data_IF_274114163190
#
_entry.id   IF_274114163190
#
_cell.length_a   1.000
_cell.length_b   1.000
_cell.length_c   1.000
_cell.angle_alpha   90.00
_cell.angle_beta   90.00
_cell.angle_gamma   90.00
#
_symmetry.space_group_name_H-M   'P 1'
#
loop_
_entity.id
_entity.type
_entity.pdbx_description
1 polymer ?
#
# COMPACT_ATOMS: atom_id res chain seq x y z
N UNK A 1 -11.83 -0.29 27.04
CA UNK A 1 -11.68 0.99 26.98
C UNK A 1 -10.14 1.02 26.06
N UNK A 2 -9.18 0.61 26.76
CA UNK A 2 -7.60 0.80 26.65
C UNK A 2 -7.84 0.25 25.32
N UNK A 3 -7.99 -0.67 24.36
CA UNK A 3 -7.95 -0.90 22.87
C UNK A 3 -8.69 0.25 22.32
N UNK A 4 -9.48 0.51 22.47
CA UNK A 4 -10.48 1.90 21.19
C UNK A 4 -9.01 3.17 21.50
N UNK A 5 -8.35 3.15 22.94
CA UNK A 5 -7.67 4.60 22.89
C UNK A 5 -6.78 3.90 22.24
N UNK A 6 -6.15 3.31 22.28
CA UNK A 6 -4.82 2.98 21.74
C UNK A 6 -4.80 2.65 19.97
N UNK A 7 -5.94 1.89 19.65
CA UNK A 7 -6.26 1.85 18.26
C UNK A 7 -6.25 3.54 17.72
N UNK A 8 -7.47 4.26 18.20
CA UNK A 8 -7.45 6.12 18.20
C UNK A 8 -5.97 6.52 18.12
N UNK A 9 -5.15 6.20 19.10
CA UNK A 9 -3.77 6.61 18.75
C UNK A 9 -3.09 5.90 17.22
N UNK A 10 -2.97 5.04 17.58
CA UNK A 10 -2.32 4.15 15.97
C UNK A 10 -3.07 4.65 14.74
N UNK A 11 -4.45 5.30 14.52
CA UNK A 11 -5.26 5.75 13.63
C UNK A 11 -4.52 7.24 13.04
N UNK A 12 -4.24 8.12 14.24
CA UNK A 12 -3.76 9.73 14.48
C UNK A 12 -2.02 9.14 14.06
N UNK A 13 -1.52 8.34 14.41
CA UNK A 13 0.12 7.91 13.85
C UNK A 13 0.05 7.38 12.53
N UNK A 14 -0.87 6.96 11.87
CA UNK A 14 -0.59 5.96 10.41
C UNK A 14 -1.07 7.27 9.50
N UNK A 15 -2.05 8.32 10.41
CA UNK A 15 -2.82 9.33 9.18
C UNK A 15 -1.45 10.31 9.06
N UNK A 16 -0.75 10.19 10.04
CA UNK A 16 0.67 11.63 10.08
C UNK A 16 1.71 11.16 9.39
N UNK A 17 2.10 9.69 9.24
CA UNK A 17 2.64 8.74 8.62
C UNK A 17 2.45 8.65 7.09
N UNK A 18 1.50 8.48 7.13
CA UNK A 18 1.03 8.35 5.55
C UNK A 18 -0.17 9.81 4.96
N UNK A 19 0.43 9.98 4.09
CA UNK A 19 -0.12 11.27 3.55
C UNK A 19 -1.60 10.39 3.02
N UNK A 20 -1.95 9.15 2.46
CA UNK A 20 -3.33 8.85 1.88
C UNK A 20 -3.02 7.77 2.57
N UNK A 21 -4.40 7.45 2.95
CA UNK A 21 -4.60 5.62 3.03
C UNK A 21 -5.67 5.45 2.97
N UNK A 22 -6.01 4.70 1.99
CA UNK A 22 -6.90 3.96 0.53
C UNK A 22 -7.52 3.00 1.89
N UNK A 23 -8.78 2.74 1.79
CA UNK A 23 -9.41 1.21 1.94
C UNK A 23 -10.44 0.85 1.07
N UNK A 24 -10.36 0.04 0.66
CA UNK A 24 -11.46 -0.67 0.00
C UNK A 24 -11.95 -2.16 0.38
N UNK A 25 -13.30 -2.69 0.01
CA UNK A 25 -13.57 -3.45 0.30
C UNK A 25 -13.82 -4.42 1.68
N UNK A 26 -14.29 -3.24 2.88
CA UNK A 26 -14.56 -2.98 4.22
C UNK A 26 -15.76 -3.68 4.58
N UNK A 27 -16.88 -3.46 3.47
CA UNK A 27 -17.83 -4.28 3.01
C UNK A 27 -17.66 -5.73 2.96
N UNK A 28 -16.73 -6.30 2.64
CA UNK A 28 -16.62 -7.80 2.83
C UNK A 28 -16.08 -8.45 4.26
N UNK A 29 -15.93 -7.38 5.12
CA UNK A 29 -15.67 -7.80 6.52
C UNK A 29 -16.75 -8.11 7.49
N UNK A 30 -17.35 -9.60 7.77
CA UNK A 30 -18.42 -10.21 8.77
C UNK A 30 -18.28 -9.37 9.78
N UNK A 31 -19.38 -8.78 9.99
CA UNK A 31 -19.34 -7.28 11.66
C UNK A 31 -19.15 -8.51 12.77
N UNK A 32 -20.04 -9.33 12.59
CA UNK A 32 -20.39 -10.58 13.87
C UNK A 32 -19.51 -12.06 13.29
N UNK A 33 -19.43 -12.75 14.08
CA UNK A 33 -18.81 -13.84 14.30
C UNK A 33 -17.03 -14.43 14.02
N UNK A 34 -16.54 -15.74 13.95
CA UNK A 34 -15.15 -15.36 14.07
C UNK A 34 -14.45 -15.23 13.27
N UNK A 35 -13.46 -14.20 12.80
CA UNK A 35 -12.94 -13.49 11.51
C UNK A 35 -11.84 -14.05 11.83
N UNK A 36 -10.32 -14.32 10.77
CA UNK A 36 -9.38 -14.18 10.52
C UNK A 36 -8.85 -13.12 9.61
N UNK A 37 -8.36 -12.15 9.63
CA UNK A 37 -7.74 -11.56 8.40
C UNK A 37 -6.43 -12.00 8.28
N UNK A 38 -6.08 -12.54 6.87
CA UNK A 38 -4.79 -12.95 6.31
C UNK A 38 -4.16 -11.87 5.53
N UNK A 39 -3.39 -11.45 5.72
CA UNK A 39 -2.73 -10.61 5.11
C UNK A 39 -1.23 -10.76 4.30
N UNK A 40 -0.61 -9.91 3.38
CA UNK A 40 0.64 -9.98 2.78
C UNK A 40 1.65 -8.97 3.86
N UNK A 41 2.78 -9.34 4.13
CA UNK A 41 3.71 -8.87 4.91
C UNK A 41 4.82 -7.89 4.04
N UNK A 42 4.75 -6.60 3.73
CA UNK A 42 5.63 -5.41 3.41
C UNK A 42 6.56 -5.00 3.92
N UNK A 43 5.50 -4.62 5.21
CA UNK A 43 6.42 -3.58 5.50
C UNK A 43 6.45 -3.62 7.90
N UNK A 44 6.37 -4.47 7.89
CA UNK A 44 6.69 -4.88 8.97
C UNK A 44 5.36 -4.45 10.31
N UNK A 45 5.59 -3.82 11.49
CA UNK A 45 5.06 -3.45 12.54
C UNK A 45 3.91 -2.41 11.44
N UNK A 46 4.04 -1.95 10.55
CA UNK A 46 3.37 -1.43 9.82
C UNK A 46 1.59 -2.17 9.34
N UNK A 47 1.87 -3.04 9.04
CA UNK A 47 1.07 -3.87 8.71
C UNK A 47 -0.10 -4.37 9.19
N UNK A 48 -0.02 -4.71 10.59
CA UNK A 48 -1.11 -4.87 11.49
C UNK A 48 -1.68 -3.77 11.98
N UNK A 49 -0.91 -2.41 11.87
CA UNK A 49 -1.60 -1.06 12.36
C UNK A 49 -2.32 -0.48 11.11
N UNK A 50 -1.87 -1.13 10.43
CA UNK A 50 -3.30 -0.35 9.08
C UNK A 50 -4.27 -1.81 9.20
N UNK A 51 -4.09 -2.75 9.40
CA UNK A 51 -5.07 -3.52 9.34
C UNK A 51 -6.11 -2.83 10.80
N UNK A 52 -5.43 -3.16 12.26
CA UNK A 52 -6.13 -2.84 13.41
C UNK A 52 -7.13 -0.86 12.92
N UNK A 53 -6.72 -0.26 12.33
CA UNK A 53 -6.97 1.31 12.05
C UNK A 53 -7.95 1.26 11.14
N UNK A 54 -7.95 0.05 10.25
CA UNK A 54 -9.23 0.39 9.47
C UNK A 54 -10.26 -0.91 8.99
N UNK A 55 -10.26 -2.15 9.32
CA UNK A 55 -11.04 -3.07 9.44
C UNK A 55 -12.21 -2.78 10.82
N UNK A 56 -12.34 -2.35 11.24
CA UNK A 56 -13.70 -1.70 11.92
C UNK A 56 -13.61 -2.67 13.15
N UNK A 57 -13.10 -3.69 13.07
CA UNK A 57 -13.25 -5.07 14.84
C UNK A 57 -11.91 -4.73 15.74
N UNK A 58 -12.19 -5.40 16.52
CA UNK A 58 -11.41 -5.66 17.13
C UNK A 58 -9.84 -6.69 17.00
N UNK A 59 -8.90 -6.91 16.71
CA UNK A 59 -8.11 -7.76 16.32
C UNK A 59 -6.60 -8.24 17.20
N UNK A 60 -6.81 -9.20 17.16
CA UNK A 60 -5.82 -9.60 18.12
C UNK A 60 -4.76 -10.43 16.80
N UNK A 61 -3.41 -9.84 16.92
CA UNK A 61 -2.45 -9.90 16.09
C UNK A 61 -1.28 -11.28 16.65
N UNK A 62 -0.92 -12.30 16.48
CA UNK A 62 0.21 -13.34 16.54
C UNK A 62 1.45 -12.17 16.40
N UNK A 63 2.21 -11.68 17.59
CA UNK A 63 2.94 -11.41 17.63
C UNK A 63 4.67 -12.10 18.09
N UNK A 64 5.81 -11.78 17.25
CA UNK A 64 6.73 -12.45 18.16
C UNK A 64 7.13 -12.14 19.69
N UNK A 65 7.36 -13.56 20.81
CA UNK A 65 7.68 -13.22 22.01
C UNK A 65 9.16 -11.98 22.20
N UNK A 66 9.77 -11.95 21.52
CA UNK A 66 10.97 -10.76 21.83
C UNK A 66 10.46 -9.96 21.91
N UNK A 67 9.32 -9.35 21.19
CA UNK A 67 8.79 -8.58 21.35
C UNK A 67 8.07 -7.24 22.48
N UNK A 68 7.93 -8.62 23.67
CA UNK A 68 7.22 -8.36 24.69
C UNK A 68 8.31 -8.46 25.76
N UNK A 69 9.68 -8.19 25.82
CA UNK A 69 10.65 -8.15 26.66
C UNK A 69 10.56 -6.81 27.07
N UNK A 70 10.22 -6.01 26.57
CA UNK A 70 10.06 -4.18 27.60
C UNK A 70 8.81 -4.30 28.24
N UNK A 71 8.88 -3.68 29.18
CA UNK A 71 7.82 -3.58 30.03
C UNK A 71 6.73 -2.99 29.43
N UNK A 72 6.97 -1.38 28.75
CA UNK A 72 6.05 -0.47 27.55
C UNK A 72 5.66 -1.01 26.54
N UNK A 73 6.31 -2.12 25.89
CA UNK A 73 5.91 -2.70 24.94
C UNK A 73 5.13 -3.71 24.85
N UNK A 74 5.03 -4.62 25.91
CA UNK A 74 4.29 -5.18 26.40
C UNK A 74 2.88 -5.17 26.82
N UNK A 75 2.78 -3.95 27.61
CA UNK A 75 1.87 -2.99 28.04
C UNK A 75 0.85 -2.74 26.74
N UNK A 76 1.89 -2.11 25.74
CA UNK A 76 1.19 -1.69 24.43
C UNK A 76 0.48 -3.30 23.55
N UNK A 77 1.44 -3.65 23.34
CA UNK A 77 0.59 -5.07 22.79
C UNK A 77 -0.35 -5.77 23.80
N UNK A 78 0.11 -5.74 24.79
CA UNK A 78 -1.25 -6.82 25.37
C UNK A 78 -2.64 -6.28 25.62
N UNK A 79 -2.65 -4.30 25.71
CA UNK A 79 -3.86 -3.77 25.25
C UNK A 79 -3.93 -3.63 23.80
N UNK A 80 -3.42 -4.10 22.62
CA UNK A 80 -3.64 -4.28 21.65
C UNK A 80 -4.52 -5.44 21.38
N UNK A 81 -4.32 -7.06 22.48
CA UNK A 81 -4.63 -8.05 22.34
C UNK A 81 -3.44 -8.94 21.66
N UNK A 82 -2.52 -8.25 21.31
CA UNK A 82 -1.15 -9.58 20.73
C UNK A 82 -1.48 -10.58 21.39
N UNK A 83 -1.31 -11.59 20.76
CA UNK A 83 -0.74 -13.32 21.72
C UNK A 83 0.70 -13.46 21.07
N UNK A 84 1.91 -13.50 21.97
CA UNK A 84 2.76 -13.93 21.64
C UNK A 84 3.09 -15.05 21.17
N UNK A 85 4.01 -15.31 20.10
CA UNK A 85 4.12 -16.79 19.23
C UNK A 85 5.85 -16.71 19.50
N UNK A 86 6.77 -18.23 19.70
CA UNK A 86 7.44 -18.68 19.25
C UNK A 86 7.40 -18.80 17.76
N UNK A 87 8.83 -18.49 16.85
CA UNK A 87 8.94 -18.67 15.61
C UNK A 87 10.02 -20.22 15.65
N UNK A 88 9.80 -21.18 14.61
CA UNK A 88 11.04 -22.51 14.69
C UNK A 88 12.87 -21.62 14.39
N UNK A 89 12.29 -20.51 13.37
CA UNK A 89 13.64 -19.78 12.85
C UNK A 89 14.43 -19.31 14.40
N UNK A 90 14.16 -18.99 15.65
CA UNK A 90 14.83 -18.34 16.40
C UNK A 90 15.20 -19.38 17.49
N UNK A 91 15.57 -20.59 17.04
CA UNK A 91 16.35 -21.34 17.98
C UNK A 91 17.52 -21.36 17.52
N UNK A 92 17.73 -21.33 16.13
CA UNK A 92 19.25 -21.69 15.23
C UNK A 92 19.79 -20.56 15.39
N UNK A 93 21.01 -20.37 16.50
CA UNK A 93 21.50 -19.52 16.15
C UNK A 93 22.34 -20.14 14.77
N UNK A 94 22.38 -19.32 13.56
CA UNK A 94 23.05 -20.17 12.72
C UNK A 94 24.22 -21.71 12.72
N UNK A 95 23.48 -22.77 12.77
CA UNK A 95 24.28 -24.06 12.49
C UNK A 95 25.84 -23.79 11.83
N UNK A 96 26.77 -24.14 11.89
CA UNK A 96 27.76 -24.44 10.95
C UNK A 96 27.32 -25.92 10.07
N UNK A 97 27.76 -25.16 8.79
CA UNK A 97 27.24 -26.02 7.45
C UNK A 97 27.21 -27.30 7.43
N UNK A 98 28.05 -28.16 8.75
CA UNK A 98 28.49 -29.39 8.53
C UNK A 98 27.95 -30.15 9.95
N UNK A 99 27.19 -29.78 10.45
CA UNK A 99 26.87 -30.45 11.56
C UNK A 99 25.87 -31.58 11.29
N UNK A 100 26.30 -32.79 12.17
CA UNK A 100 25.54 -34.29 11.53
C UNK A 100 23.96 -33.86 12.16
N UNK A 101 22.59 -33.92 11.52
CA UNK A 101 21.16 -34.09 12.09
C UNK A 101 20.94 -34.54 13.23
N UNK A 102 20.96 -33.78 14.03
CA UNK A 102 20.01 -34.76 15.45
C UNK A 102 18.66 -34.69 14.90
N UNK A 103 18.23 -35.64 15.92
CA UNK A 103 16.68 -36.14 15.96
C UNK A 103 15.82 -35.04 16.54
N UNK A 104 15.05 -34.89 15.74
CA UNK A 104 13.70 -33.40 16.14
C UNK A 104 13.06 -34.36 17.60
N UNK A 105 13.11 -34.09 18.75
CA UNK A 105 12.36 -34.14 19.75
C UNK A 105 12.17 -33.06 20.28
N UNK A 106 11.00 -32.51 20.04
CA UNK A 106 10.30 -31.53 20.80
C UNK A 106 10.73 -30.09 20.95
N UNK A 107 9.97 -29.37 20.79
CA UNK A 107 8.67 -28.83 21.60
C UNK A 107 7.54 -28.41 20.83
N UNK A 108 6.45 -28.97 20.48
CA UNK A 108 5.26 -28.42 20.18
C UNK A 108 4.48 -27.71 21.08
N UNK A 109 4.76 -28.08 22.70
CA UNK A 109 4.11 -27.02 23.65
C UNK A 109 4.04 -25.78 23.91
N UNK A 110 5.29 -25.08 22.95
CA UNK A 110 5.06 -23.60 23.41
C UNK A 110 4.22 -22.85 22.06
N UNK A 111 4.03 -23.60 21.44
CA UNK A 111 2.72 -22.75 20.56
C UNK A 111 1.61 -23.36 19.68
N UNK A 112 1.38 -24.65 21.31
CA UNK A 112 -0.03 -25.11 21.48
C UNK A 112 -0.48 -24.02 22.69
N UNK A 113 0.18 -23.23 23.22
CA UNK A 113 -0.89 -22.63 23.97
C UNK A 113 -1.14 -21.10 23.72
N UNK A 114 -0.39 -20.54 22.62
CA UNK A 114 -0.83 -19.26 21.67
C UNK A 114 -1.61 -19.64 20.49
N UNK A 115 -2.05 -21.09 20.08
CA UNK A 115 -2.86 -21.79 19.55
C UNK A 115 -4.22 -21.89 20.20
N UNK A 116 -4.31 -22.36 21.46
CA UNK A 116 -5.38 -22.30 22.35
C UNK A 116 -5.83 -20.93 22.68
N UNK A 117 -5.44 -20.11 22.46
CA UNK A 117 -5.57 -18.69 23.11
C UNK A 117 -6.03 -18.00 21.71
N UNK A 118 -5.70 -18.19 20.67
CA UNK A 118 -6.25 -17.98 19.33
C UNK A 118 -7.28 -18.49 19.09
N UNK A 119 -7.42 -19.60 19.18
CA UNK A 119 -8.76 -20.75 19.43
C UNK A 119 -9.95 -19.97 20.09
N UNK A 120 -9.43 -19.69 20.99
CA UNK A 120 -10.79 -18.66 22.47
C UNK A 120 -11.01 -17.24 21.70
N UNK A 121 -10.48 -16.61 20.94
CA UNK A 121 -10.73 -15.56 20.56
C UNK A 121 -11.70 -15.92 19.57
N UNK A 122 -11.38 -16.48 18.79
CA UNK A 122 -12.30 -16.71 17.06
C UNK A 122 -13.59 -17.69 17.68
N UNK A 123 -13.56 -18.94 18.88
CA UNK A 123 -14.95 -18.90 19.67
C UNK A 123 -15.63 -17.93 20.18
N UNK A 124 -15.27 -17.17 20.80
CA UNK A 124 -15.86 -15.79 21.34
C UNK A 124 -16.27 -15.19 20.07
N UNK A 125 -16.51 -15.50 18.95
CA UNK A 125 -16.64 -14.53 17.94
C UNK A 125 -15.64 -13.49 17.51
N UNK A 126 -14.50 -13.95 17.94
CA UNK A 126 -13.44 -12.26 18.07
C UNK A 126 -12.48 -12.07 16.55
N UNK A 127 -11.95 -11.36 16.29
CA UNK A 127 -10.82 -11.41 15.19
C UNK A 127 -9.82 -11.58 15.32
N UNK A 128 -8.73 -12.27 14.50
CA UNK A 128 -7.31 -12.42 14.44
C UNK A 128 -6.81 -12.20 13.51
N UNK A 129 -5.49 -11.35 13.69
CA UNK A 129 -4.78 -11.07 12.26
C UNK A 129 -3.57 -12.11 12.54
N UNK A 130 -3.57 -12.33 10.90
CA UNK A 130 -1.76 -13.47 10.48
C UNK A 130 -1.41 -12.61 9.20
N UNK A 131 -0.12 -13.37 9.36
CA UNK A 131 0.63 -13.25 7.73
C UNK A 131 1.00 -14.45 7.65
N UNK A 132 0.40 -15.10 6.85
CA UNK A 132 0.64 -16.51 6.51
C UNK A 132 1.82 -16.86 6.08
N UNK A 133 2.59 -15.62 4.98
CA UNK A 133 3.85 -15.58 5.09
C UNK A 133 5.20 -16.02 5.93
N UNK A 134 4.61 -15.71 6.92
CA UNK A 134 5.43 -16.02 8.29
C UNK A 134 6.91 -15.36 8.63
N UNK A 135 7.16 -14.34 7.73
CA UNK A 135 8.08 -13.08 7.69
C UNK A 135 7.66 -12.19 6.86
N UNK A 136 8.31 -10.90 7.05
CA UNK A 136 7.92 -9.42 6.41
C UNK A 136 9.37 -9.39 5.40
N UNK A 137 9.25 -9.37 3.99
CA UNK A 137 9.94 -8.69 3.41
C UNK A 137 9.35 -8.17 2.03
N UNK A 138 10.18 -7.49 1.45
CA UNK A 138 9.80 -6.40 0.56
C UNK A 138 10.11 -6.64 -0.82
N UNK A 139 9.77 -8.42 -1.31
CA UNK A 139 9.76 -9.04 -2.50
C UNK A 139 8.84 -8.30 -3.45
N UNK A 140 8.95 -8.56 -4.50
CA UNK A 140 8.00 -8.09 -5.70
C UNK A 140 6.68 -9.45 -5.94
N UNK A 141 7.10 -10.64 -5.04
CA UNK A 141 5.97 -11.66 -5.18
C UNK A 141 5.63 -11.84 -3.69
N UNK A 142 4.16 -12.42 -3.62
CA UNK A 142 3.77 -12.93 -2.48
C UNK A 142 4.41 -14.62 -2.27
N UNK A 143 5.64 -14.34 -0.93
CA UNK A 143 6.34 -16.05 -0.35
C UNK A 143 4.86 -16.47 -0.26
N UNK A 144 6.07 -18.04 -0.38
CA UNK A 144 4.84 -19.47 0.29
C UNK A 144 4.10 -18.95 1.22
N UNK A 145 2.59 -19.02 1.70
CA UNK A 145 2.28 -19.21 2.74
C UNK A 145 2.68 -20.69 3.36
N UNK A 146 2.72 -20.20 4.67
CA UNK A 146 2.76 -21.51 5.65
C UNK A 146 1.28 -21.94 5.74
N UNK A 147 0.98 -23.07 6.35
CA UNK A 147 -0.43 -23.73 6.91
C UNK A 147 -0.88 -23.36 7.97
N UNK A 148 -0.44 -21.91 8.77
CA UNK A 148 -0.93 -21.93 10.08
C UNK A 148 -2.39 -20.82 10.17
N UNK A 149 -2.52 -20.19 8.94
CA UNK A 149 -3.73 -19.37 8.81
C UNK A 149 -4.63 -20.58 8.20
N UNK A 150 -4.21 -22.04 7.44
CA UNK A 150 -5.36 -22.95 7.45
C UNK A 150 -5.97 -23.43 8.72
N UNK A 151 -5.00 -24.02 9.11
CA UNK A 151 -5.16 -24.46 10.67
C UNK A 151 -5.65 -24.00 11.35
N UNK A 152 -5.58 -22.66 12.12
CA UNK A 152 -6.80 -21.59 12.84
C UNK A 152 -7.40 -21.28 12.19
N UNK A 153 -7.89 -21.20 10.78
CA UNK A 153 -9.48 -21.15 10.84
C UNK A 153 -10.58 -22.55 10.59
N UNK A 154 -9.56 -23.66 10.33
CA UNK A 154 -10.50 -25.11 10.26
C UNK A 154 -10.54 -25.62 11.85
N UNK A 155 -9.54 -25.20 12.88
CA UNK A 155 -9.81 -26.01 13.94
C UNK A 155 -10.52 -25.05 15.10
N UNK A 156 -10.52 -23.70 14.29
CA UNK A 156 -11.35 -22.66 15.11
C UNK A 156 -12.87 -22.88 14.73
N UNK A 157 -13.12 -23.19 13.55
CA UNK A 157 -14.50 -23.56 13.04
C UNK A 157 -15.06 -24.78 13.69
N UNK A 158 -14.01 -25.80 13.63
CA UNK A 158 -14.47 -27.25 14.37
C UNK A 158 -15.00 -27.10 16.04
N UNK A 159 -13.92 -25.97 17.10
CA UNK A 159 -14.12 -25.89 17.99
C UNK A 159 -15.27 -24.90 18.64
N UNK A 160 -15.57 -23.79 17.46
CA UNK A 160 -16.55 -22.81 17.80
C UNK A 160 -18.03 -23.50 17.45
N UNK A 161 -18.11 -24.33 16.94
CA UNK A 161 -19.13 -25.29 15.56
C UNK A 161 -20.11 -24.26 14.87
N UNK A 162 -18.91 -23.21 14.44
CA UNK A 162 -19.84 -22.12 14.05
C UNK A 162 -19.27 -21.44 13.05
N UNK A 163 -19.23 -21.05 11.75
CA UNK A 163 -18.31 -20.76 10.75
C UNK A 163 -17.22 -19.68 10.94
N UNK A 164 -16.26 -19.93 10.30
CA UNK A 164 -15.13 -19.09 10.30
C UNK A 164 -14.90 -18.11 8.96
N UNK A 165 -14.64 -16.84 9.56
CA UNK A 165 -14.49 -16.46 7.71
C UNK A 165 -12.97 -16.04 7.67
N UNK A 166 -12.67 -15.98 7.12
CA UNK A 166 -11.23 -15.86 6.03
C UNK A 166 -10.99 -14.98 5.34
N UNK A 167 -10.87 -13.43 6.33
CA UNK A 167 -10.77 -12.34 4.93
C UNK A 167 -9.25 -11.92 4.39
N UNK A 168 -8.79 -12.42 3.37
CA UNK A 168 -7.64 -11.98 3.02
C UNK A 168 -7.43 -10.39 2.81
N UNK A 169 -6.49 -10.00 2.82
CA UNK A 169 -5.85 -8.38 3.26
C UNK A 169 -4.90 -7.92 2.21
N UNK A 170 -4.90 -7.46 1.43
CA UNK A 170 -3.90 -6.84 0.21
C UNK A 170 -3.34 -5.51 1.09
N UNK A 171 -2.06 -5.31 1.41
CA UNK A 171 -1.63 -4.23 1.59
C UNK A 171 -0.46 -3.59 0.64
N UNK A 172 -0.78 -2.99 -0.03
CA UNK A 172 -0.15 -2.36 -1.28
C UNK A 172 0.57 -0.65 -0.81
N UNK A 173 1.56 -0.53 -0.96
CA UNK A 173 2.27 0.58 -1.05
C UNK A 173 3.20 1.12 -2.12
N UNK A 174 2.73 2.52 -2.48
CA UNK A 174 3.74 3.19 -3.34
C UNK A 174 4.82 3.86 -3.33
N UNK A 175 5.30 3.94 -2.14
CA UNK A 175 6.93 3.79 -1.58
C UNK A 175 7.03 3.51 -0.23
N UNK A 176 7.24 2.02 -0.09
CA UNK A 176 6.96 1.42 2.04
C UNK A 176 8.18 2.39 2.60
N UNK A 177 9.15 2.33 2.63
CA UNK A 177 9.98 3.43 3.40
C UNK A 177 9.98 4.80 3.63
N UNK A 178 9.07 5.60 2.64
CA UNK A 178 9.17 6.98 2.34
C UNK A 178 7.96 7.71 3.19
N UNK A 179 8.04 8.41 4.18
CA UNK A 179 7.34 8.74 5.25
C UNK A 179 6.62 10.04 4.00
N UNK A 180 4.91 10.46 4.41
CA UNK A 180 4.31 10.69 3.73
C UNK A 180 3.96 9.91 2.30
N UNK A 181 4.35 9.17 2.15
CA UNK A 181 3.77 7.88 1.21
C UNK A 181 2.35 7.34 1.14
N UNK A 182 1.57 6.69 0.13
CA UNK A 182 0.41 6.66 -0.35
C UNK A 182 0.42 4.85 0.28
N UNK A 183 -0.74 4.36 1.20
CA UNK A 183 -0.96 3.12 1.25
C UNK A 183 -2.37 2.46 0.24
N UNK A 184 -2.86 1.66 0.21
CA UNK A 184 -3.79 0.78 -0.18
C UNK A 184 -4.00 -0.26 0.93
N UNK A 185 -5.17 -0.57 1.21
CA UNK A 185 -5.61 -1.64 2.23
C UNK A 185 -7.17 -2.20 1.25
N UNK A 186 -7.00 -3.61 1.16
CA UNK A 186 -7.91 -3.92 0.37
C UNK A 186 -8.09 -5.30 1.15
N UNK A 187 -9.45 -5.48 1.41
CA UNK A 187 -10.14 -6.74 2.20
C UNK A 187 -10.80 -7.34 0.91
N UNK A 188 -10.24 -8.46 0.72
CA UNK A 188 -11.51 -9.20 -0.68
C UNK A 188 -12.42 -10.15 -0.12
N UNK A 189 -13.24 -10.66 -0.50
CA UNK A 189 -14.05 -11.40 -0.43
C UNK A 189 -13.38 -12.74 0.39
N UNK A 190 -14.92 -12.90 1.63
CA UNK A 190 -14.71 -13.81 2.64
C UNK A 190 -14.69 -15.07 2.42
N UNK A 191 -13.40 -16.16 2.60
CA UNK A 191 -13.73 -17.87 2.56
C UNK A 191 -14.16 -18.06 3.91
N UNK A 192 -15.18 -18.45 3.69
CA UNK A 192 -15.85 -19.14 4.91
C UNK A 192 -15.84 -20.73 4.65
N UNK A 193 -15.27 -20.74 6.05
CA UNK A 193 -14.62 -22.33 6.52
C UNK A 193 -16.11 -22.72 7.49
N UNK A 194 -16.70 -23.54 7.09
CA UNK A 194 -18.00 -24.33 7.87
C UNK A 194 -17.26 -25.28 8.65
N UNK A 195 -18.05 -25.53 9.87
CA UNK A 195 -17.24 -26.63 10.77
C UNK A 195 -17.47 -27.97 10.63
N UNK A 196 -16.86 -28.48 10.30
CA UNK A 196 -16.31 -29.82 9.70
C UNK A 196 -15.54 -30.71 11.15
N UNK A 197 -15.46 -31.88 10.87
CA UNK A 197 -14.80 -33.19 11.66
C UNK A 197 -13.21 -32.79 11.93
N UNK A 198 -12.44 -33.53 12.60
CA UNK A 198 -10.92 -32.69 13.04
C UNK A 198 -10.42 -32.44 11.60
N UNK A 199 -9.45 -31.19 11.56
CA UNK A 199 -9.08 -30.89 10.06
C UNK A 199 -7.79 -31.81 9.89
N UNK A 200 -8.04 -32.40 8.68
CA UNK A 200 -7.37 -33.18 7.81
C UNK A 200 -6.33 -32.74 7.31
N UNK A 201 -4.97 -33.28 7.10
CA UNK A 201 -3.94 -32.20 6.16
C UNK A 201 -4.36 -32.61 4.82
N UNK A 202 -5.18 -32.78 4.45
CA UNK A 202 -5.66 -32.38 2.47
C UNK A 202 -6.43 -31.05 2.41
N UNK A 203 -7.32 -31.05 3.85
CA UNK A 203 -8.36 -29.47 3.92
C UNK A 203 -7.30 -28.69 4.22
N UNK A 204 -6.40 -28.83 5.25
CA UNK A 204 -5.14 -27.73 5.51
C UNK A 204 -4.26 -27.34 4.22
N UNK A 205 -4.27 -28.31 3.20
CA UNK A 205 -3.53 -27.74 1.82
C UNK A 205 -4.46 -27.16 1.23
N UNK A 206 -5.67 -27.48 1.10
CA UNK A 206 -6.38 -27.32 -0.41
C UNK A 206 -6.81 -25.38 0.42
N UNK A 207 -7.70 -25.99 2.00
CA UNK A 207 -7.25 -23.90 1.90
C UNK A 207 -5.88 -23.04 1.88
N UNK A 208 -5.29 -23.81 2.11
CA UNK A 208 -3.90 -22.88 2.11
C UNK A 208 -3.43 -22.39 0.64
N UNK A 209 -4.38 -23.19 -0.35
CA UNK A 209 -4.24 -22.90 -1.43
C UNK A 209 -5.17 -21.73 -2.21
N UNK A 210 -6.39 -22.00 -1.98
CA UNK A 210 -7.39 -20.93 -2.00
C UNK A 210 -6.96 -19.55 -1.17
N UNK A 211 -6.72 -19.81 -0.06
CA UNK A 211 -5.93 -18.67 0.69
C UNK A 211 -4.79 -17.75 -0.29
N UNK A 212 -3.55 -18.77 -0.68
CA UNK A 212 -2.73 -18.45 -1.83
C UNK A 212 -3.20 -17.36 -2.83
N UNK A 213 -4.17 -18.21 -3.56
CA UNK A 213 -5.10 -17.88 -4.55
C UNK A 213 -5.72 -16.25 -4.85
N UNK A 214 -6.38 -16.35 -2.95
CA UNK A 214 -7.15 -15.27 -3.05
C UNK A 214 -5.92 -14.08 -2.79
N UNK A 215 -4.61 -14.44 -2.31
CA UNK A 215 -4.15 -13.32 -1.66
C UNK A 215 -3.15 -12.51 -2.97
N UNK A 216 -3.17 -13.46 -3.97
CA UNK A 216 -2.60 -13.51 -5.62
C UNK A 216 -3.29 -12.42 -6.18
N UNK A 217 -4.55 -12.43 -5.97
CA UNK A 217 -5.38 -11.44 -6.68
C UNK A 217 -5.47 -10.02 -6.15
N UNK A 218 -5.06 -9.85 -4.75
CA UNK A 218 -5.22 -8.58 -3.87
C UNK A 218 -3.79 -7.66 -3.90
N UNK A 219 -2.68 -8.54 -4.29
CA UNK A 219 -1.07 -8.14 -4.27
C UNK A 219 -0.08 -7.80 -5.85
N UNK A 220 0.36 -7.70 -5.73
CA UNK A 220 1.63 -7.39 -7.22
C UNK A 220 2.28 -8.28 -6.53
N UNK A 221 2.25 -9.58 -8.17
CA UNK A 221 2.88 -11.10 -8.18
C UNK A 221 3.62 -10.28 -9.67
N UNK A 222 4.81 -9.99 -9.59
CA UNK A 222 5.32 -10.07 -11.02
C UNK A 222 7.40 -10.02 -10.47
N UNK A 223 7.90 -10.91 -11.19
CA UNK A 223 9.32 -11.34 -11.61
C UNK A 223 10.34 -10.67 -10.76
N UNK A 224 10.24 -9.68 -10.71
CA UNK A 224 10.77 -8.56 -10.23
C UNK A 224 10.01 -7.12 -9.92
N UNK A 225 10.92 -6.03 -9.37
CA UNK A 225 10.51 -4.56 -9.30
C UNK A 225 10.41 -4.44 -10.57
N UNK A 226 11.16 -4.37 -11.52
CA UNK A 226 11.12 -3.59 -12.46
C UNK A 226 10.08 -3.60 -13.54
N UNK A 227 9.55 -5.24 -13.86
CA UNK A 227 8.07 -5.44 -13.87
C UNK A 227 6.97 -5.09 -13.62
N UNK A 228 6.93 -4.90 -11.78
CA UNK A 228 6.17 -3.92 -11.22
C UNK A 228 5.98 -2.46 -11.99
N UNK A 229 6.93 -1.84 -12.04
CA UNK A 229 7.14 -0.68 -12.74
C UNK A 229 6.45 -0.37 -13.85
N UNK A 230 6.58 -1.38 -15.08
CA UNK A 230 6.19 -1.78 -16.21
C UNK A 230 4.94 -2.17 -16.50
N UNK A 231 4.49 -2.70 -15.39
CA UNK A 231 2.72 -2.93 -15.20
C UNK A 231 2.18 -1.86 -14.85
N UNK A 232 2.71 -0.81 -13.74
CA UNK A 232 1.84 -0.13 -13.32
C UNK A 232 2.11 1.17 -14.46
N UNK A 233 3.28 1.15 -15.18
CA UNK A 233 3.02 2.10 -16.56
C UNK A 233 2.26 2.00 -17.23
N UNK A 234 2.22 0.35 -18.05
CA UNK A 234 1.21 0.10 -18.48
C UNK A 234 -0.19 0.44 -18.02
N UNK A 235 -0.03 -0.02 -16.94
CA UNK A 235 -1.67 0.75 -16.05
C UNK A 235 -2.37 2.16 -16.45
N UNK A 236 -0.95 3.13 -15.93
CA UNK A 236 -1.47 4.33 -16.31
C UNK A 236 -1.73 5.14 -17.63
N UNK A 237 -0.98 4.25 -18.58
CA UNK A 237 -1.11 4.91 -20.29
C UNK A 237 -2.13 4.30 -20.93
N UNK A 238 -3.10 2.85 -20.21
CA UNK A 238 -4.38 2.57 -20.00
C UNK A 238 -5.44 3.10 -19.97
N UNK A 239 -5.40 3.20 -18.27
CA UNK A 239 -6.55 4.51 -17.66
C UNK A 239 -6.60 5.53 -18.04
N UNK A 240 -7.92 5.99 -17.80
CA UNK A 240 -8.19 7.61 -18.66
C UNK A 240 -7.70 8.36 -17.08
N UNK A 241 -7.58 9.30 -17.41
CA UNK A 241 -7.12 10.45 -16.79
C UNK A 241 -7.66 10.82 -15.51
N UNK A 242 -8.62 10.61 -15.42
CA UNK A 242 -9.78 10.59 -13.91
C UNK A 242 -10.35 9.17 -14.29
N UNK A 243 -9.85 8.55 -13.02
CA UNK A 243 -10.52 7.08 -12.47
C UNK A 243 -11.07 7.23 -10.97
N UNK A 244 -11.67 6.31 -11.03
CA UNK A 244 -12.40 6.49 -9.92
C UNK A 244 -11.19 5.27 -8.93
N UNK A 245 -11.23 5.20 -7.14
CA UNK A 245 -10.08 4.57 -6.70
C UNK A 245 -10.23 2.78 -6.78
N UNK A 246 -12.06 2.36 -7.24
CA UNK A 246 -12.42 1.15 -7.07
C UNK A 246 -11.99 0.50 -8.89
N UNK A 247 -12.26 1.27 -9.80
CA UNK A 247 -11.49 0.79 -11.19
C UNK A 247 -10.21 0.71 -11.05
N UNK A 248 -9.43 1.42 -10.60
CA UNK A 248 -7.91 1.48 -10.57
C UNK A 248 -7.43 0.27 -9.05
N UNK A 249 -8.48 -0.42 -8.64
CA UNK A 249 -8.35 -1.77 -8.18
C UNK A 249 -8.45 -2.42 -8.79
N UNK A 250 -9.75 -2.56 -9.48
CA UNK A 250 -9.97 -3.56 -10.59
C UNK A 250 -8.74 -3.68 -11.71
N UNK A 251 -8.77 -2.31 -11.94
CA UNK A 251 -7.62 -2.93 -13.05
C UNK A 251 -6.26 -3.37 -12.77
N UNK A 252 -5.74 -3.09 -11.68
CA UNK A 252 -4.56 -3.33 -10.98
C UNK A 252 -4.81 -5.01 -10.99
N UNK A 253 -5.81 -5.45 -10.08
CA UNK A 253 -6.31 -6.77 -10.16
C UNK A 253 -6.26 -7.46 -11.66
N UNK A 254 -6.90 -7.02 -12.55
CA UNK A 254 -6.86 -7.58 -13.83
C UNK A 254 -5.63 -7.76 -14.35
N UNK A 255 -4.75 -6.54 -14.04
CA UNK A 255 -3.23 -6.83 -14.70
C UNK A 255 -2.79 -7.94 -13.92
N UNK A 256 -2.90 -7.87 -12.71
CA UNK A 256 -1.92 -9.05 -11.76
C UNK A 256 -2.30 -10.80 -11.90
N UNK A 257 -3.95 -10.67 -12.52
CA UNK A 257 -4.46 -11.97 -12.72
C UNK A 257 -3.77 -12.69 -13.85
N UNK A 258 -3.91 -11.76 -14.66
CA UNK A 258 -3.52 -12.02 -16.36
C UNK A 258 -2.22 -12.34 -16.83
N UNK A 259 -1.12 -11.61 -16.49
CA UNK A 259 -0.09 -10.97 -16.87
C UNK A 259 0.68 -12.20 -16.70
N UNK A 260 0.59 -12.97 -15.48
CA UNK A 260 1.39 -14.64 -15.82
C UNK A 260 0.95 -15.30 -17.36
N UNK A 261 -0.05 -15.36 -17.67
CA UNK A 261 -0.46 -16.15 -19.25
C UNK A 261 -0.06 -15.33 -20.33
N UNK A 262 -0.09 -14.19 -19.89
CA UNK A 262 0.53 -13.79 -21.66
C UNK A 262 1.65 -12.89 -21.42
N UNK A 263 2.92 -13.46 -20.37
CA UNK A 263 4.07 -12.44 -20.27
C UNK A 263 4.94 -13.37 -21.54
N UNK A 264 4.99 -13.86 -21.71
CA UNK A 264 5.31 -15.08 -23.03
C UNK A 264 4.93 -14.54 -24.28
N UNK A 265 3.85 -13.44 -24.13
CA UNK A 265 3.69 -13.13 -25.57
C UNK A 265 4.11 -12.32 -26.71
N UNK A 266 4.81 -12.05 -27.66
CA UNK A 266 5.79 -11.27 -28.58
C UNK A 266 5.51 -10.20 -28.18
N UNK A 267 4.15 -9.68 -28.47
CA UNK A 267 3.44 -8.49 -28.70
C UNK A 267 3.59 -8.22 -27.17
N UNK A 268 3.27 -8.57 -25.63
CA UNK A 268 3.64 -8.34 -24.31
C UNK A 268 4.96 -7.92 -24.48
N UNK A 269 5.79 -9.04 -24.61
CA UNK A 269 7.38 -8.70 -24.54
C UNK A 269 7.60 -7.67 -25.03
N UNK A 270 7.23 -6.75 -26.56
CA UNK A 270 8.01 -5.85 -27.00
C UNK A 270 7.12 -4.93 -26.31
N UNK A 271 6.51 -4.67 -25.72
CA UNK A 271 5.37 -3.75 -25.28
C UNK A 271 5.75 -3.36 -24.08
N UNK A 272 5.88 -4.12 -23.43
CA UNK A 272 6.70 -4.42 -21.86
C UNK A 272 8.20 -3.59 -22.28
N UNK A 273 8.81 -3.89 -23.05
CA UNK A 273 10.37 -3.45 -23.52
C UNK A 273 10.16 -1.81 -24.07
N UNK A 274 9.24 -1.50 -24.92
CA UNK A 274 8.95 0.12 -25.19
C UNK A 274 8.56 1.27 -23.83
N UNK A 275 7.43 0.06 -22.65
CA UNK A 275 7.11 1.10 -21.82
C UNK A 275 8.52 0.97 -20.83
N UNK A 276 9.50 0.03 -20.74
CA UNK A 276 10.45 0.07 -19.77
C UNK A 276 11.45 1.22 -20.17
N UNK A 277 11.66 1.68 -21.72
CA UNK A 277 12.28 2.13 -22.32
C UNK A 277 12.24 3.96 -22.13
N UNK A 278 10.41 4.12 -22.06
CA UNK A 278 9.69 5.42 -21.86
C UNK A 278 10.12 5.63 -20.40
N UNK A 279 9.70 4.83 -19.47
CA UNK A 279 9.95 4.89 -18.15
C UNK A 279 11.31 5.71 -17.95
N UNK A 280 12.64 5.33 -18.41
CA UNK A 280 13.88 5.41 -18.30
C UNK A 280 13.87 6.98 -18.83
N UNK A 281 13.13 7.13 -19.93
CA UNK A 281 13.35 9.10 -20.10
C UNK A 281 12.45 9.22 -19.64
N UNK A 282 11.15 9.30 -18.77
CA UNK A 282 10.98 9.88 -17.98
C UNK A 282 11.49 9.88 -16.67
N UNK A 283 12.70 9.16 -16.03
CA UNK A 283 13.45 8.85 -14.71
C UNK A 283 14.70 10.30 -15.40
N UNK A 284 15.12 10.09 -16.29
CA UNK A 284 16.26 10.87 -16.88
C UNK A 284 16.09 12.49 -17.07
N UNK A 285 14.81 12.76 -17.31
CA UNK A 285 14.24 14.19 -17.47
C UNK A 285 13.50 14.47 -15.56
N UNK A 286 13.19 13.57 -15.02
CA UNK A 286 12.75 13.64 -13.66
C UNK A 286 11.24 13.74 -13.89
N UNK A 287 10.57 13.90 -15.42
CA UNK A 287 9.02 14.05 -15.20
C UNK A 287 8.35 13.06 -15.35
N UNK A 288 7.11 12.77 -14.50
CA UNK A 288 6.08 11.60 -14.10
C UNK A 288 5.00 11.75 -15.52
N UNK A 289 4.57 10.55 -15.91
CA UNK A 289 3.90 10.50 -16.43
C UNK A 289 2.45 10.99 -16.70
N UNK A 290 2.15 11.48 -15.65
CA UNK A 290 1.09 12.16 -15.25
C UNK A 290 1.06 13.66 -15.78
N UNK A 291 2.32 14.25 -15.22
CA UNK A 291 2.71 15.45 -15.87
C UNK A 291 2.75 15.66 -17.02
N UNK A 292 3.18 14.73 -18.04
CA UNK A 292 3.35 14.67 -19.27
C UNK A 292 1.74 14.63 -20.30
N UNK A 293 0.65 13.65 -19.21
CA UNK A 293 -0.25 13.41 -19.76
C UNK A 293 -1.48 14.59 -19.93
N UNK A 294 -1.28 15.71 -18.27
CA UNK A 294 -1.95 16.79 -18.23
C UNK A 294 -1.11 17.81 -19.37
N UNK A 295 -1.49 18.20 -20.13
CA UNK A 295 -1.62 19.11 -21.25
C UNK A 295 -1.65 20.66 -20.72
N UNK A 296 -0.97 20.80 -19.63
CA UNK A 296 -1.13 21.92 -18.65
C UNK A 296 0.15 22.85 -19.33
N UNK A 297 -0.61 24.20 -19.36
CA UNK A 297 0.16 25.26 -19.85
C UNK A 297 1.22 25.61 -19.07
N UNK A 298 2.42 26.29 -19.15
CA UNK A 298 3.15 26.79 -18.03
C UNK A 298 2.16 27.87 -17.23
N UNK A 299 1.25 28.54 -17.77
CA UNK A 299 0.33 29.50 -16.91
C UNK A 299 -0.09 28.73 -15.59
N UNK A 300 -1.13 27.67 -16.33
CA UNK A 300 -1.73 26.51 -15.28
C UNK A 300 -0.71 25.86 -14.06
N UNK A 301 0.65 26.01 -14.89
CA UNK A 301 1.38 25.35 -13.82
C UNK A 301 1.87 26.53 -12.67
N UNK A 302 2.10 27.39 -13.13
CA UNK A 302 2.46 28.40 -12.28
C UNK A 302 1.46 28.75 -11.54
N UNK A 303 -0.33 29.17 -11.83
CA UNK A 303 -0.91 29.33 -11.05
C UNK A 303 -1.27 28.50 -10.06
N UNK A 304 -1.13 26.88 -10.59
CA UNK A 304 -1.18 25.85 -9.30
C UNK A 304 0.15 26.15 -8.16
N UNK A 305 1.38 26.38 -8.80
CA UNK A 305 2.12 26.36 -7.70
C UNK A 305 2.00 27.55 -7.21
N UNK A 306 1.47 29.10 -7.22
CA UNK A 306 1.20 29.85 -6.60
C UNK A 306 0.28 30.11 -5.76
N UNK A 307 -0.87 29.04 -5.83
CA UNK A 307 -1.95 28.78 -5.07
C UNK A 307 -1.63 27.36 -3.81
N UNK A 308 -0.20 26.81 -3.92
CA UNK A 308 0.33 26.10 -3.39
C UNK A 308 1.04 27.10 -2.79
N UNK A 309 2.07 28.10 -3.12
CA UNK A 309 2.96 29.41 -2.21
C UNK A 309 1.83 29.77 -1.10
N UNK A 310 1.12 30.08 -1.66
CA UNK A 310 0.03 30.98 -0.98
C UNK A 310 -0.43 30.22 0.06
N UNK A 311 -1.17 29.01 0.32
CA UNK A 311 -1.51 27.81 1.34
C UNK A 311 -0.09 27.65 2.27
N UNK A 312 0.88 27.31 1.61
CA UNK A 312 2.25 27.85 2.38
C UNK A 312 2.80 28.88 3.08
N UNK A 313 2.06 29.93 2.81
CA UNK A 313 2.36 30.98 3.63
C UNK A 313 1.67 31.20 4.63
N UNK A 314 0.06 30.79 4.43
CA UNK A 314 -0.68 30.62 5.19
C UNK A 314 -0.78 29.38 6.91
N UNK A 315 0.09 28.40 6.70
CA UNK A 315 0.12 27.31 7.09
C UNK A 315 1.84 27.90 7.80
N UNK A 316 2.69 28.32 7.63
CA UNK A 316 3.98 28.32 7.91
C UNK A 316 3.97 29.41 9.26
N UNK A 317 3.34 30.48 9.69
CA UNK A 317 2.89 30.91 10.75
C UNK A 317 2.52 30.08 11.56
N UNK A 318 1.70 29.07 11.48
CA UNK A 318 0.86 28.30 12.77
C UNK A 318 2.00 26.93 12.84
N UNK A 319 3.00 26.44 11.77
CA UNK A 319 4.29 26.23 12.14
C UNK A 319 5.43 26.55 13.11
N UNK A 320 5.28 27.41 12.93
CA UNK A 320 6.90 28.10 14.19
C UNK A 320 6.49 27.66 14.69
N UNK A 321 5.89 28.01 16.13
CA UNK A 321 5.64 26.91 17.74
C UNK A 321 6.20 25.81 17.93
N UNK A 322 5.87 25.25 17.27
CA UNK A 322 6.63 23.53 16.92
C UNK A 322 7.57 23.44 16.10
N UNK A 323 8.31 24.10 15.26
CA UNK A 323 9.10 23.61 14.33
C UNK A 323 10.63 23.42 15.30
N UNK A 324 10.81 23.95 15.83
CA UNK A 324 12.01 23.75 16.50
C UNK A 324 12.12 22.09 17.23
N UNK A 325 11.11 21.46 17.63
CA UNK A 325 10.89 20.33 18.05
C UNK A 325 10.52 18.98 16.85
N UNK A 326 9.72 19.70 15.95
CA UNK A 326 9.08 18.85 15.04
C UNK A 326 10.07 18.32 13.77
N UNK A 327 10.85 19.43 12.97
CA UNK A 327 12.25 19.74 12.19
C UNK A 327 12.72 18.73 12.37
N UNK A 328 13.72 19.01 13.52
CA UNK A 328 15.12 18.06 13.81
C UNK A 328 14.17 16.24 13.61
N UNK A 329 12.64 16.31 14.60
CA UNK A 329 12.60 14.86 14.76
C UNK A 329 12.05 14.12 13.23
N UNK A 330 11.75 15.15 12.36
CA UNK A 330 11.86 14.66 11.30
C UNK A 330 13.00 14.00 10.53
N UNK A 331 13.81 14.93 10.28
CA UNK A 331 15.32 15.36 9.86
C UNK A 331 15.68 13.79 10.73
N UNK A 332 15.82 13.74 12.21
CA UNK A 332 16.13 12.20 12.68
C UNK A 332 15.68 11.02 12.00
N UNK A 333 14.24 10.83 12.10
CA UNK A 333 14.10 10.17 11.24
C UNK A 333 14.43 9.60 10.14
N UNK A 334 14.22 10.67 9.49
CA UNK A 334 15.08 10.13 7.89
C UNK A 334 15.99 9.56 8.09
N UNK A 335 17.06 9.85 8.88
CA UNK A 335 18.10 9.38 8.75
C UNK A 335 18.36 8.31 9.31
N UNK A 336 17.88 8.12 10.57
CA UNK A 336 17.92 7.06 11.73
C UNK A 336 17.39 5.52 10.63
N UNK A 337 16.23 5.40 10.28
CA UNK A 337 15.91 4.67 8.97
C UNK A 337 16.54 3.93 8.52
N UNK A 338 17.21 4.27 7.59
CA UNK A 338 18.30 3.36 6.76
C UNK A 338 19.46 3.01 7.42
N UNK A 339 19.42 3.86 8.45
CA UNK A 339 20.91 3.51 9.19
C UNK A 339 20.92 2.61 10.34
N UNK A 340 20.12 2.65 11.09
CA UNK A 340 19.71 1.66 12.49
C UNK A 340 19.04 0.28 11.80
N UNK A 341 18.75 0.53 10.50
CA UNK A 341 17.96 -1.41 10.22
C UNK A 341 18.82 -1.48 8.87
N UNK A 342 19.40 -2.67 8.90
CA UNK A 342 19.79 -3.30 7.42
C UNK A 342 19.03 -3.67 7.05
N UNK A 343 17.52 -4.02 7.07
CA UNK A 343 16.15 -4.87 6.58
C UNK A 343 15.49 -3.86 5.73
N UNK A 344 15.49 -3.78 4.67
CA UNK A 344 14.62 -2.62 4.09
C UNK A 344 12.81 -2.74 4.59
N UNK A 345 11.93 -3.92 4.72
CA UNK A 345 11.05 -3.76 5.07
C UNK A 345 10.70 -3.29 6.60
N UNK A 346 11.50 -3.49 7.23
CA UNK A 346 11.82 -2.65 8.96
C UNK A 346 12.19 -0.92 8.87
N UNK A 347 12.73 -0.43 7.56
CA UNK A 347 12.78 1.14 7.59
C UNK A 347 11.90 2.08 8.00
N UNK A 348 10.39 1.62 7.31
CA UNK A 348 9.27 2.83 7.85
C UNK A 348 8.84 2.20 9.04
N UNK A 349 9.11 1.12 9.85
CA UNK A 349 8.87 0.82 11.28
C UNK A 349 9.60 1.83 12.10
N UNK A 350 11.05 1.66 11.95
CA UNK A 350 12.17 2.59 12.49
C UNK A 350 11.74 3.53 12.27
N UNK A 351 11.82 4.47 11.10
CA UNK A 351 11.10 5.86 11.08
C UNK A 351 10.08 6.11 11.88
N UNK A 352 9.07 5.79 11.74
CA UNK A 352 7.67 5.91 12.68
C UNK A 352 7.61 5.96 14.24
N UNK A 353 8.51 4.61 14.58
CA UNK A 353 8.19 4.83 16.15
C UNK A 353 9.55 5.55 16.55
N UNK A 354 10.84 5.77 16.02
CA UNK A 354 11.97 6.83 16.32
C UNK A 354 11.09 8.22 16.16
N UNK A 355 10.95 9.03 15.22
CA UNK A 355 9.76 10.05 15.39
C UNK A 355 9.04 10.21 15.68
N UNK A 356 8.08 9.57 16.31
CA UNK A 356 7.01 9.43 17.32
C UNK A 356 7.45 9.35 19.07
N UNK A 357 8.54 8.77 18.95
CA UNK A 357 9.31 8.83 19.99
C UNK A 357 10.05 10.10 20.72
N UNK A 358 10.61 10.66 19.66
CA UNK A 358 11.18 11.85 19.90
C UNK A 358 10.14 13.14 19.88
N UNK A 359 8.90 13.00 19.06
CA UNK A 359 7.79 14.40 19.47
C UNK A 359 7.52 14.09 20.46
N UNK A 360 6.95 12.82 21.04
CA UNK A 360 6.58 12.95 21.98
C UNK A 360 7.42 13.26 23.27
N UNK A 361 8.22 12.73 23.26
CA UNK A 361 9.82 13.53 24.21
C UNK A 361 9.45 14.64 24.32
N UNK A 362 10.04 14.81 23.16
CA UNK A 362 10.14 16.87 22.81
C UNK A 362 8.50 17.57 23.79
N UNK A 363 8.05 16.79 23.51
CA UNK A 363 6.39 17.59 23.82
C UNK A 363 6.39 17.53 25.41
N UNK A 364 6.51 16.27 25.61
CA UNK A 364 6.81 15.86 27.36
C UNK A 364 7.55 17.43 27.96
N UNK A 365 9.13 17.29 27.31
CA UNK A 365 9.83 17.98 27.88
C UNK A 365 9.68 19.47 28.25
N UNK A 366 8.67 20.14 26.81
CA UNK A 366 8.32 21.15 26.51
C UNK A 366 7.36 21.99 27.50
N UNK A 367 6.07 20.59 27.90
CA UNK A 367 5.22 20.43 28.43
C UNK A 367 5.74 20.98 30.31
N UNK A 368 6.91 19.98 30.42
CA UNK A 368 7.53 20.42 31.75
C UNK A 368 8.77 21.89 32.01
N UNK A 369 9.28 21.80 31.10
CA UNK A 369 9.68 22.94 30.95
C UNK A 369 8.43 24.37 30.94
N UNK A 370 7.51 24.12 30.46
CA UNK A 370 6.87 25.78 30.26
C UNK A 370 5.98 25.22 31.83
N UNK A 371 5.95 24.48 32.01
CA UNK A 371 5.14 24.35 33.66
C UNK A 371 5.75 24.60 34.62
N UNK A 372 7.60 24.01 34.72
CA UNK A 372 8.28 24.70 35.53
C UNK A 372 8.34 26.51 35.37
N UNK A 373 8.75 26.72 34.47
CA UNK A 373 8.86 28.30 34.06
C UNK A 373 7.70 29.73 34.12
N UNK A 374 6.50 29.56 33.77
CA UNK A 374 5.62 29.91 33.71
C UNK A 374 4.03 29.41 34.05
N UNK A 375 4.44 28.18 34.83
CA UNK A 375 3.14 27.40 35.51
C UNK A 375 2.30 26.83 34.44
N UNK A 376 1.12 26.07 35.29
CA UNK A 376 0.11 25.57 34.87
C UNK A 376 -0.78 26.19 33.47
N UNK A 377 -1.09 27.57 33.07
CA UNK A 377 -2.08 27.83 31.96
C UNK A 377 -0.56 27.76 30.69
N UNK A 378 0.64 27.65 30.85
CA UNK A 378 1.26 28.09 30.09
C UNK A 378 1.96 26.12 29.55
N UNK A 379 1.67 25.46 30.34
CA UNK A 379 2.03 24.19 30.03
C UNK A 379 0.24 23.63 29.07
N UNK A 380 -0.50 23.80 29.31
CA UNK A 380 -1.99 23.91 28.66
C UNK A 380 -1.68 24.44 27.42
N UNK A 381 -1.47 25.37 27.11
CA UNK A 381 -1.63 26.29 25.53
C UNK A 381 -0.87 25.16 25.07
N UNK A 382 0.97 24.92 25.74
CA UNK A 382 1.60 24.19 24.71
C UNK A 382 1.31 22.60 24.50
N UNK A 383 0.22 22.32 25.28
CA UNK A 383 -0.40 20.42 25.38
C UNK A 383 -0.55 20.74 23.96
N UNK A 384 -2.14 22.00 24.03
CA UNK A 384 -2.71 22.19 22.92
C UNK A 384 -2.25 23.22 21.00
N UNK A 385 -0.65 23.96 21.70
CA UNK A 385 -0.25 24.45 20.25
C UNK A 385 0.44 23.86 19.80
N UNK A 386 1.54 22.53 20.74
CA UNK A 386 2.63 21.96 20.21
C UNK A 386 1.50 20.63 18.74
N UNK A 387 0.94 20.18 19.18
CA UNK A 387 0.01 19.30 18.24
C UNK A 387 -0.78 19.86 17.28
N UNK A 388 -1.31 21.17 17.46
CA UNK A 388 -1.63 21.93 16.36
C UNK A 388 -0.43 22.52 15.16
N UNK A 389 0.48 22.78 16.16
CA UNK A 389 1.70 23.34 15.05
C UNK A 389 2.62 22.03 14.29
N UNK A 390 2.28 20.87 15.04
CA UNK A 390 2.55 19.43 13.76
C UNK A 390 1.28 19.36 12.88
N UNK A 391 0.36 19.70 12.89
CA UNK A 391 -0.52 19.72 12.06
C UNK A 391 0.32 20.31 10.95
N UNK A 392 0.33 22.02 11.14
CA UNK A 392 0.45 22.76 10.27
C UNK A 392 1.99 22.22 9.56
N UNK A 393 2.70 21.76 10.43
CA UNK A 393 4.08 21.29 9.92
C UNK A 393 4.19 20.38 8.81
N UNK A 394 3.25 19.54 8.94
CA UNK A 394 2.43 18.31 7.63
C UNK A 394 2.51 18.80 7.00
N UNK A 395 1.25 20.07 7.04
CA UNK A 395 0.86 20.88 5.56
C UNK A 395 2.00 21.22 4.86
N UNK A 396 2.85 22.65 5.74
CA UNK A 396 3.86 23.21 5.42
C UNK A 396 4.68 22.12 4.18
N UNK A 397 5.09 20.88 4.99
CA UNK A 397 5.97 19.72 4.07
C UNK A 397 5.03 19.14 3.14
N UNK A 398 3.80 18.96 3.02
CA UNK A 398 3.18 18.46 1.51
C UNK A 398 3.29 19.81 0.60
N UNK A 399 3.03 21.11 0.85
CA UNK A 399 2.94 22.09 0.22
C UNK A 399 4.20 22.63 -0.23
N UNK A 400 4.95 22.71 0.50
CA UNK A 400 6.92 22.64 -0.11
C UNK A 400 7.27 21.55 -1.17
N UNK A 401 6.99 20.45 -0.61
CA UNK A 401 7.32 19.14 -1.92
C UNK A 401 6.48 19.67 -2.82
N UNK A 402 4.96 20.54 -3.60
CA UNK A 402 4.24 20.15 -4.68
C UNK A 402 4.80 21.51 -5.16
N UNK A 403 5.20 22.65 -4.81
CA UNK A 403 5.73 24.19 -5.26
C UNK A 403 7.31 23.29 -5.62
N UNK A 404 7.84 22.80 -5.35
CA UNK A 404 9.67 22.35 -5.52
C UNK A 404 9.19 21.29 -6.89
N UNK A 405 8.58 20.26 -6.45
CA UNK A 405 7.96 19.86 -7.61
C UNK A 405 7.76 20.69 -9.23
N UNK A 406 6.55 21.46 -8.94
CA UNK A 406 6.06 22.46 -9.62
C UNK A 406 7.08 23.13 -10.45
N UNK A 407 8.11 23.92 -9.81
CA UNK A 407 9.13 24.52 -10.16
C UNK A 407 10.33 23.90 -10.95
N UNK A 408 10.71 22.72 -10.29
CA UNK A 408 11.53 21.16 -11.38
C UNK A 408 10.12 20.77 -12.35
N UNK A 409 9.50 21.02 -13.10
CA UNK A 409 8.78 20.50 -13.94
C UNK A 409 9.06 21.47 -14.56
N UNK A 410 8.63 22.61 -14.52
CA UNK A 410 8.41 24.44 -15.12
C UNK A 410 9.89 24.29 -15.63
N UNK A 411 11.09 24.29 -14.94
CA UNK A 411 12.50 24.17 -15.18
C UNK A 411 12.99 23.48 -15.90
N UNK A 412 12.31 22.36 -15.87
CA UNK A 412 12.61 20.87 -17.24
C UNK A 412 11.95 21.32 -18.32
N UNK A 413 10.34 21.72 -18.11
CA UNK A 413 9.79 21.98 -19.67
C UNK A 413 10.69 23.42 -20.44
N UNK A 414 11.16 24.23 -20.16
CA UNK A 414 12.26 25.34 -20.32
C UNK A 414 12.67 25.22 -21.19
N UNK A 415 14.02 24.11 -20.44
CA UNK A 415 15.21 23.95 -20.55
C UNK A 415 14.87 22.96 -21.60
N UNK A 416 13.94 21.55 -21.70
CA UNK A 416 14.32 20.62 -22.53
C UNK A 416 13.09 20.36 -23.52
N UNK A 417 12.50 21.74 -23.77
CA UNK A 417 11.72 21.90 -25.19
C UNK A 417 11.14 20.53 -25.90
N UNK A 418 12.24 20.38 -26.40
CA UNK A 418 12.73 19.56 -27.82
C UNK A 418 12.12 18.10 -27.12
N UNK A 419 13.08 17.62 -26.14
CA UNK A 419 12.94 16.31 -25.41
C UNK A 419 11.45 15.93 -24.85
N UNK A 420 10.78 16.84 -24.34
CA UNK A 420 9.30 16.91 -23.50
C UNK A 420 8.67 16.67 -24.76
N UNK A 421 8.80 17.89 -25.76
CA UNK A 421 7.71 17.37 -26.55
C UNK A 421 7.67 15.85 -27.81
N UNK A 422 8.82 15.59 -28.01
CA UNK A 422 9.15 13.90 -28.59
C UNK A 422 8.71 12.77 -27.55
N UNK A 423 8.59 12.99 -26.54
CA UNK A 423 8.28 12.24 -25.23
C UNK A 423 6.73 12.05 -25.19
N UNK A 424 6.10 13.16 -25.67
CA UNK A 424 4.29 13.22 -25.79
C UNK A 424 3.98 12.77 -26.54
N UNK A 425 5.10 12.80 -27.90
CA UNK A 425 4.52 12.18 -29.28
C UNK A 425 4.42 10.48 -29.13
N UNK A 426 5.99 9.78 -28.52
CA UNK A 426 6.03 8.75 -27.77
C UNK A 426 5.07 8.14 -26.97
N UNK A 427 4.31 9.07 -26.36
CA UNK A 427 3.51 8.55 -25.05
C UNK A 427 2.34 8.26 -26.09
N UNK A 428 1.82 9.58 -27.08
CA UNK A 428 0.68 9.31 -27.56
C UNK A 428 0.31 7.42 -28.36
N UNK A 429 1.49 7.34 -29.18
CA UNK A 429 1.50 6.06 -29.79
C UNK A 429 1.56 4.90 -28.81
N UNK A 430 2.35 5.29 -27.70
CA UNK A 430 2.37 4.37 -26.96
C UNK A 430 1.18 3.90 -26.14
N UNK A 431 0.60 4.99 -25.95
CA UNK A 431 -1.22 4.81 -25.16
C UNK A 431 -1.92 3.40 -26.21
N UNK A 432 -1.82 4.12 -27.80
CA UNK A 432 -2.44 3.11 -28.72
C UNK A 432 -1.99 1.88 -28.47
N UNK A 433 -0.91 1.67 -28.70
CA UNK A 433 -0.05 0.51 -28.65
C UNK A 433 -0.64 -0.53 -27.21
N UNK A 434 -0.44 0.39 -25.90
CA UNK A 434 -1.52 -0.46 -25.10
C UNK A 434 -2.50 -0.91 -25.07
N UNK A 435 -3.23 0.13 -25.78
CA UNK A 435 -4.85 -0.18 -25.16
C UNK A 435 -4.87 -1.37 -26.57
N UNK A 436 -4.14 -0.96 -27.91
CA UNK A 436 -4.03 -2.27 -28.77
C UNK A 436 -3.74 -3.68 -28.46
N UNK A 437 -2.80 -4.08 -27.65
CA UNK A 437 -2.03 -4.97 -27.11
C UNK A 437 -3.22 -5.39 -26.14
N UNK A 438 -3.37 -4.36 -25.03
CA UNK A 438 -4.28 -5.19 -23.43
C UNK A 438 -5.89 -5.85 -24.49
N UNK A 439 -6.39 -5.06 -25.95
CA UNK A 439 -7.43 -5.52 -26.12
C UNK A 439 -7.81 -6.89 -26.86
N UNK A 440 -6.71 -7.22 -27.75
CA UNK A 440 -6.10 -8.27 -28.27
C UNK A 440 -5.49 -9.36 -27.49
N UNK A 441 -5.07 -9.18 -25.75
CA UNK A 441 -4.60 -10.65 -25.26
C UNK A 441 -5.16 -10.51 -23.90
N UNK A 442 -6.02 -9.94 -23.85
CA UNK A 442 -7.33 -10.25 -23.24
C UNK A 442 -8.25 -11.20 -23.06
N UNK A 443 -8.66 -11.79 -22.10
CA UNK A 443 -9.75 -13.16 -22.24
C UNK A 443 -10.79 -12.80 -22.75
N UNK A 444 -11.63 -13.56 -23.97
CA UNK A 444 -12.61 -13.22 -24.56
C UNK A 444 -13.91 -12.93 -23.51
N UNK A 445 -14.06 -13.37 -22.64
CA UNK A 445 -15.24 -13.76 -21.09
C UNK A 445 -14.94 -12.36 -20.55
N UNK A 446 -13.42 -11.60 -20.28
CA UNK A 446 -12.79 -10.20 -19.65
C UNK A 446 -14.44 -9.33 -20.45
N UNK A 447 -15.20 -8.11 -19.91
CA UNK A 447 -15.27 -7.42 -20.34
C UNK A 447 -14.62 -6.22 -20.17
N UNK A 448 -14.67 -5.07 -21.63
CA UNK A 448 -13.67 -4.09 -21.40
C UNK A 448 -13.89 -3.48 -20.49
N UNK A 449 -12.95 -2.36 -19.47
CA UNK A 449 -13.14 -1.89 -18.36
C UNK A 449 -13.40 -0.58 -18.30
N UNK A 450 -13.14 -0.02 -19.70
CA UNK A 450 -13.24 1.16 -20.18
C UNK A 450 -13.62 1.46 -21.77
N UNK A 451 -14.94 0.68 -22.18
CA UNK A 451 -15.27 0.27 -23.21
C UNK A 451 -15.29 1.69 -24.37
N UNK A 452 -15.47 2.98 -23.89
CA UNK A 452 -15.87 4.11 -25.04
C UNK A 452 -14.22 4.32 -25.28
N UNK A 453 -13.56 3.75 -24.66
CA UNK A 453 -11.84 4.08 -24.98
C UNK A 453 -11.25 3.57 -25.50
N UNK A 454 -11.26 2.12 -25.42
CA UNK A 454 -11.22 0.96 -26.71
C UNK A 454 -12.18 1.35 -27.88
N UNK A 455 -13.29 1.45 -27.80
CA UNK A 455 -13.79 1.65 -29.42
C UNK A 455 -13.63 2.98 -29.77
N UNK A 456 -13.19 4.50 -29.53
CA UNK A 456 -12.33 5.74 -29.82
C UNK A 456 -11.30 5.07 -30.40
N UNK A 457 -10.31 4.16 -30.10
CA UNK A 457 -9.24 3.56 -30.74
C UNK A 457 -9.35 3.02 -32.01
N UNK A 458 -10.15 1.87 -31.72
CA UNK A 458 -10.90 1.32 -33.01
C UNK A 458 -11.55 1.73 -34.18
N UNK A 459 -12.16 3.42 -33.97
CA UNK A 459 -12.39 4.31 -34.70
C UNK A 459 -11.29 5.24 -35.46
N UNK A 460 -10.24 5.47 -34.74
CA UNK A 460 -9.15 5.93 -35.20
C UNK A 460 -8.26 5.41 -35.79
N UNK A 461 -8.22 3.70 -35.91
CA UNK A 461 -6.92 2.87 -36.23
C UNK A 461 -7.85 2.13 -37.95
N UNK A 462 -9.10 2.87 -38.07
CA UNK A 462 -9.90 2.50 -39.32
C UNK A 462 -9.21 3.58 -40.28
N UNK A 463 -8.72 3.55 -41.42
CA UNK A 463 -8.30 4.15 -42.47
C UNK A 463 -9.28 5.10 -43.02
N UNK A 464 -9.34 6.02 -42.50
CA UNK A 464 -10.66 6.70 -43.50
C UNK A 464 -10.59 6.50 -45.17
N UNK A 465 -11.22 5.71 -45.06
CA UNK A 465 -11.80 5.60 -46.77
C UNK A 465 -11.82 6.92 -47.43
N UNK A 466 -10.85 6.95 -48.45
CA UNK A 466 -10.74 8.26 -49.13
C UNK A 466 -12.64 8.10 -49.59
N UNK A 467 -12.82 9.33 -49.76
CA UNK A 467 -14.37 9.91 -50.13
C UNK A 467 -14.35 8.86 -51.63
N UNK A 468 -15.14 8.08 -51.99
CA UNK A 468 -15.70 7.57 -53.55
C UNK A 468 -15.63 8.86 -54.57
N UNK A 469 -15.30 8.62 -55.69
CA UNK A 469 -15.34 9.82 -56.67
C UNK A 469 -17.13 9.90 -57.18
N UNK A 470 -17.52 8.96 -56.47
CA UNK A 470 -18.84 8.95 -56.65
C UNK A 470 -19.82 10.06 -55.94
N UNK A 471 -19.29 10.88 -55.04
CA UNK A 471 -20.01 11.52 -53.83
C UNK A 471 -19.16 13.01 -54.58
N UNK A 472 -18.56 13.11 -55.04
CA UNK A 472 -18.13 14.48 -55.92
C UNK A 472 -18.98 14.86 -56.91
N UNK A 473 -19.75 14.08 -57.28
CA UNK A 473 -20.39 14.67 -58.60
C UNK A 473 -21.88 15.26 -58.12
N UNK A 474 -22.12 14.65 -56.84
CA UNK A 474 -23.61 15.88 -56.32
C UNK A 474 -23.73 17.06 -55.46
N UNK A 475 -23.11 18.05 -56.62
CA UNK A 475 -23.19 19.13 -56.24
C UNK A 475 -24.46 20.03 -56.37
N UNK A 476 -25.51 20.40 -55.82
CA UNK A 476 -26.63 20.87 -56.35
C UNK A 476 -27.34 21.94 -56.91
N UNK A 477 -26.98 22.19 -58.06
CA UNK A 477 -27.05 23.39 -59.06
C UNK A 477 -28.08 24.43 -57.93
N UNK A 478 -27.17 25.89 -58.23
CA UNK A 478 -28.13 26.93 -57.77
C UNK A 478 -29.25 27.31 -58.50
N UNK A 479 -30.34 27.28 -57.45
CA UNK A 479 -31.80 27.94 -57.77
C UNK A 479 -31.98 29.06 -58.98
N UNK A 480 -32.65 29.37 -59.69
CA UNK A 480 -32.74 30.39 -60.54
C UNK A 480 -32.99 31.77 -60.52
#
# INVERSE_FOLDING_TARGET
MVYRILAWFLRVVTRVFFRQVEIVGVENIPPTGGVLFAGNHPNSLIDPILIITSCGRKVHFAAKDTLFKGRLMRAVLRGLGAVPIRRRDDRDGTPPRDAPAQPVSAPALDNESAFAAMFAVLESGGAIGIFPEGLSHDDSQLARLKTGAARLALGGAHRATAPISIVPCGLTFIHPRRFRSRVLVQYGPPIVVSPQEPPTADAVRALTAELDGALRRLTINAPDWETVRALDTVRRLYQPLEISIGDRVELARRFNTHYGAVAADPRVVELMRRVCAYQVQLDVLGITDRELARDLSNREIAARMMRHVTLLGFWLPLMVPGAPLHVPAVAFARIAGPRLTPRKDVIATTKLLSGMLLVLAAYAAAVAVLWWRAGVPAALAAAIVLPLSGIATLRVLDRAHLVRRGFGVLVRRLRFRRAVAALRRDRAQLVGDVIRVVTEVKPATLPALFPRREQQHEEADVPRRAPSNAERDAEPEPPP
#
